data_IF_393190638080
#
_entry.id   IF_393190638080
#
_cell.length_a   1.000
_cell.length_b   1.000
_cell.length_c   1.000
_cell.angle_alpha   90.00
_cell.angle_beta   90.00
_cell.angle_gamma   90.00
#
_symmetry.space_group_name_H-M   'P 1'
#
loop_
_entity.id
_entity.type
_entity.pdbx_description
1 polymer ?
#
# COMPACT_ATOMS: atom_id res chain seq x y z
N UNK A 1 14.15 -13.96 -36.97
CA UNK A 1 12.71 -14.21 -36.89
C UNK A 1 12.44 -14.01 -35.88
N UNK A 2 12.02 -13.32 -34.75
CA UNK A 2 12.16 -11.68 -34.90
C UNK A 2 12.13 -12.08 -33.35
N UNK A 3 12.48 -11.00 -32.25
CA UNK A 3 11.84 -9.72 -31.57
C UNK A 3 10.85 -9.38 -30.83
N UNK A 4 10.77 -8.97 -29.83
CA UNK A 4 11.61 -7.76 -28.72
C UNK A 4 11.07 -8.54 -27.39
N UNK A 5 12.36 -8.17 -26.12
CA UNK A 5 12.97 -6.85 -26.28
C UNK A 5 11.76 -5.72 -24.84
N UNK A 6 12.54 -6.25 -23.69
CA UNK A 6 11.59 -5.58 -22.64
C UNK A 6 12.90 -4.93 -22.19
N UNK A 7 12.10 -3.40 -21.94
CA UNK A 7 12.45 -2.06 -21.20
C UNK A 7 12.47 -1.93 -20.19
N UNK A 8 14.25 -1.71 -19.71
CA UNK A 8 14.17 -1.13 -18.08
C UNK A 8 14.06 0.40 -18.06
N UNK A 9 13.11 0.68 -17.52
CA UNK A 9 13.24 2.41 -17.31
C UNK A 9 13.99 2.75 -16.11
N UNK A 10 15.13 3.24 -16.55
CA UNK A 10 15.66 3.74 -15.41
C UNK A 10 15.54 5.67 -15.73
N UNK A 11 15.04 6.03 -15.37
CA UNK A 11 15.58 7.65 -15.55
C UNK A 11 17.14 8.46 -14.86
N UNK A 12 17.83 8.44 -15.55
CA UNK A 12 18.92 9.63 -15.12
C UNK A 12 19.26 10.27 -16.61
N UNK A 13 18.68 11.65 -16.33
CA UNK A 13 18.55 12.19 -17.87
C UNK A 13 19.89 12.88 -18.13
N UNK A 14 19.61 13.55 -19.26
CA UNK A 14 21.09 14.22 -19.54
C UNK A 14 20.99 15.50 -20.14
N UNK A 15 21.23 16.85 -19.43
CA UNK A 15 21.47 17.99 -19.93
C UNK A 15 21.54 18.18 -21.00
N UNK A 16 20.88 18.69 -22.51
CA UNK A 16 21.56 19.65 -23.48
C UNK A 16 20.74 20.38 -23.75
N UNK A 17 20.92 22.07 -23.49
CA UNK A 17 20.54 22.69 -24.53
C UNK A 17 21.38 23.08 -25.57
N UNK A 18 20.87 23.66 -26.89
CA UNK A 18 21.52 24.79 -27.48
C UNK A 18 20.09 25.79 -27.92
N UNK A 19 20.69 27.04 -28.15
CA UNK A 19 20.21 28.20 -28.05
C UNK A 19 19.75 28.38 -29.76
N UNK A 20 18.53 29.10 -29.74
CA UNK A 20 18.37 30.61 -30.48
C UNK A 20 17.28 30.57 -31.65
N UNK A 21 16.06 31.17 -31.37
CA UNK A 21 15.37 32.14 -32.91
C UNK A 21 14.15 31.40 -33.12
N UNK A 22 13.20 31.81 -33.56
CA UNK A 22 12.19 31.82 -34.00
C UNK A 22 10.77 31.39 -33.66
N UNK A 23 10.23 32.45 -33.12
CA UNK A 23 8.70 32.31 -32.98
C UNK A 23 7.79 31.97 -34.28
N UNK A 24 6.82 31.25 -33.99
CA UNK A 24 5.70 30.62 -34.59
C UNK A 24 4.64 30.30 -33.68
N UNK A 25 3.74 31.22 -33.40
CA UNK A 25 2.15 30.88 -33.17
C UNK A 25 1.21 29.83 -33.77
N UNK A 26 1.14 28.57 -33.21
CA UNK A 26 0.40 28.13 -33.74
C UNK A 26 -0.98 27.40 -32.89
N UNK A 27 -1.67 27.94 -32.41
CA UNK A 27 -3.24 27.40 -32.38
C UNK A 27 -3.53 26.82 -31.41
N UNK A 28 -4.00 27.22 -29.93
CA UNK A 28 -4.95 26.41 -29.02
C UNK A 28 -6.46 26.61 -29.59
N UNK A 29 -6.65 25.32 -29.02
CA UNK A 29 -7.97 24.90 -29.97
C UNK A 29 -9.04 25.44 -28.76
N UNK A 30 -10.46 25.78 -28.83
CA UNK A 30 -11.27 26.62 -27.82
C UNK A 30 -11.49 26.27 -26.24
N UNK A 31 -10.78 25.19 -26.44
CA UNK A 31 -11.09 24.16 -24.47
C UNK A 31 -9.98 23.42 -23.57
N UNK A 32 -9.29 24.26 -24.41
CA UNK A 32 -8.25 23.09 -22.96
C UNK A 32 -7.20 21.88 -23.28
N UNK A 33 -7.79 20.83 -24.56
CA UNK A 33 -7.84 19.51 -24.69
C UNK A 33 -6.19 19.70 -26.02
N UNK A 34 -5.38 19.18 -25.51
CA UNK A 34 -4.05 18.92 -26.00
C UNK A 34 -4.25 17.58 -26.48
N UNK A 35 -3.60 17.17 -27.51
CA UNK A 35 -3.28 15.78 -27.94
C UNK A 35 -1.71 15.54 -26.54
N UNK A 36 -1.35 16.32 -26.05
CA UNK A 36 -0.21 16.39 -25.28
C UNK A 36 -1.11 15.46 -23.74
N UNK A 37 -2.49 15.47 -23.70
CA UNK A 37 -2.46 15.07 -22.16
C UNK A 37 -3.19 13.61 -21.80
N UNK A 38 -3.45 13.10 -23.57
CA UNK A 38 -3.48 11.50 -23.54
C UNK A 38 -2.54 10.67 -23.09
N UNK A 39 -2.60 10.67 -21.94
CA UNK A 39 -1.88 9.51 -21.16
C UNK A 39 -2.63 8.69 -20.41
N UNK A 40 -2.78 7.61 -21.02
CA UNK A 40 -2.76 6.03 -21.33
C UNK A 40 -4.54 5.72 -20.46
N UNK A 41 -5.12 6.80 -20.11
CA UNK A 41 -6.80 6.60 -20.37
C UNK A 41 -7.68 6.34 -21.30
N UNK A 42 -8.05 4.86 -21.51
CA UNK A 42 -9.32 4.76 -22.08
C UNK A 42 -10.24 5.71 -22.29
N UNK A 43 -10.96 5.48 -20.89
CA UNK A 43 -12.35 6.49 -20.43
C UNK A 43 -12.02 7.74 -21.03
N UNK A 44 -10.84 8.64 -20.64
CA UNK A 44 -11.02 10.17 -21.13
C UNK A 44 -10.61 9.91 -22.50
N UNK A 45 -10.23 9.38 -23.26
CA UNK A 45 -10.21 9.44 -24.52
C UNK A 45 -11.75 9.49 -25.44
N UNK A 46 -12.49 8.30 -24.92
CA UNK A 46 -13.93 7.83 -25.06
C UNK A 46 -14.77 9.17 -24.68
N UNK A 47 -14.75 9.45 -23.90
CA UNK A 47 -15.37 10.79 -23.10
C UNK A 47 -15.09 12.22 -24.37
N UNK A 48 -14.06 12.46 -24.46
CA UNK A 48 -13.48 13.29 -25.77
C UNK A 48 -14.30 12.94 -26.90
N UNK A 49 -14.01 11.67 -27.35
CA UNK A 49 -14.90 11.53 -28.59
C UNK A 49 -16.76 11.58 -28.50
N UNK A 50 -16.53 11.03 -27.32
CA UNK A 50 -18.31 11.86 -27.42
C UNK A 50 -18.50 13.42 -27.40
N UNK A 51 -17.72 13.94 -26.77
CA UNK A 51 -18.39 15.34 -26.55
C UNK A 51 -17.69 15.64 -28.39
N UNK A 52 -17.48 15.51 -29.18
CA UNK A 52 -17.17 15.95 -30.57
C UNK A 52 -18.20 14.86 -31.29
N UNK A 53 -18.79 13.57 -31.14
CA UNK A 53 -19.40 13.36 -32.36
C UNK A 53 -20.91 12.78 -31.72
N UNK A 54 -21.04 12.90 -29.85
CA UNK A 54 -22.09 12.73 -29.71
C UNK A 54 -22.64 10.93 -29.19
N UNK A 55 -21.28 10.27 -30.16
CA UNK A 55 -21.67 8.50 -30.02
C UNK A 55 -20.89 8.15 -28.97
N UNK A 56 -21.42 7.07 -28.52
CA UNK A 56 -21.09 6.38 -27.46
C UNK A 56 -20.14 5.03 -28.34
N UNK A 57 -19.20 4.51 -27.40
CA UNK A 57 -18.46 3.16 -28.00
C UNK A 57 -19.22 2.03 -28.55
N UNK A 58 -18.72 1.64 -29.79
CA UNK A 58 -19.88 0.09 -29.93
C UNK A 58 -19.93 -1.11 -28.99
N UNK A 59 -18.17 -1.22 -29.02
CA UNK A 59 -18.40 -2.17 -27.95
C UNK A 59 -19.06 -2.33 -26.57
N UNK A 60 -19.41 -0.64 -25.95
CA UNK A 60 -19.85 -1.04 -24.69
C UNK A 60 -21.17 -1.44 -24.43
N UNK A 61 -21.94 -1.69 -25.40
CA UNK A 61 -23.10 -2.66 -25.46
C UNK A 61 -23.19 -3.76 -25.28
N UNK A 62 -21.93 -4.53 -25.69
CA UNK A 62 -21.78 -5.87 -25.09
C UNK A 62 -21.85 -5.79 -23.37
N UNK A 63 -21.46 -5.15 -22.69
CA UNK A 63 -21.33 -4.67 -21.28
C UNK A 63 -22.16 -4.50 -20.47
N UNK A 64 -23.13 -3.83 -21.05
CA UNK A 64 -24.46 -3.33 -20.34
C UNK A 64 -25.53 -3.39 -21.11
N UNK A 65 -26.64 -3.84 -20.70
CA UNK A 65 -27.63 -4.23 -21.10
C UNK A 65 -28.80 -3.04 -21.22
N UNK A 66 -28.19 -1.95 -21.02
CA UNK A 66 -28.98 -0.56 -21.14
C UNK A 66 -28.99 0.26 -22.58
N UNK A 67 -30.19 0.84 -23.33
CA UNK A 67 -30.39 1.33 -24.67
C UNK A 67 -29.43 2.43 -25.14
N UNK A 68 -28.73 2.35 -26.09
CA UNK A 68 -27.74 3.51 -26.79
C UNK A 68 -28.32 4.99 -26.03
N UNK A 69 -29.65 5.25 -26.44
CA UNK A 69 -30.14 6.25 -25.77
C UNK A 69 -29.53 6.70 -23.98
N UNK A 70 -29.85 5.10 -23.39
CA UNK A 70 -29.48 5.49 -21.61
C UNK A 70 -27.90 5.63 -21.96
N UNK A 71 -27.18 5.06 -22.96
CA UNK A 71 -25.73 4.94 -22.56
C UNK A 71 -25.18 6.70 -22.90
N UNK A 72 -25.15 7.25 -23.96
CA UNK A 72 -25.27 8.42 -24.02
C UNK A 72 -25.78 9.72 -23.14
N UNK A 73 -26.78 9.28 -21.90
CA UNK A 73 -27.17 9.87 -21.16
C UNK A 73 -26.40 9.93 -20.25
N UNK A 74 -25.27 8.67 -19.82
CA UNK A 74 -24.34 8.40 -19.03
C UNK A 74 -23.05 9.10 -19.25
N UNK A 75 -22.93 9.04 -20.73
CA UNK A 75 -21.35 10.22 -21.49
C UNK A 75 -21.87 11.70 -20.79
N UNK A 76 -22.48 12.29 -21.34
CA UNK A 76 -23.05 13.38 -20.88
C UNK A 76 -22.91 13.37 -19.47
N UNK A 77 -23.32 13.36 -18.58
CA UNK A 77 -23.48 13.14 -16.76
C UNK A 77 -21.57 12.62 -16.65
N UNK A 78 -20.92 12.35 -17.27
CA UNK A 78 -19.35 11.92 -17.12
C UNK A 78 -18.18 13.10 -17.74
N UNK A 79 -18.77 13.44 -18.98
CA UNK A 79 -18.31 14.48 -19.22
C UNK A 79 -18.39 15.87 -18.28
N UNK A 80 -19.61 16.12 -17.61
CA UNK A 80 -19.69 16.99 -16.58
C UNK A 80 -18.82 17.13 -15.95
N UNK A 81 -19.51 15.66 -15.17
CA UNK A 81 -18.38 15.46 -14.09
C UNK A 81 -16.63 15.23 -14.08
N UNK A 82 -16.37 15.17 -15.36
CA UNK A 82 -15.08 15.08 -15.63
C UNK A 82 -14.34 16.66 -15.73
N UNK A 83 -15.33 17.24 -16.23
CA UNK A 83 -14.81 18.79 -16.03
C UNK A 83 -14.74 19.39 -15.10
N UNK A 84 -15.89 19.35 -13.79
CA UNK A 84 -15.89 19.75 -12.49
C UNK A 84 -14.47 18.53 -11.81
N UNK A 85 -14.26 17.90 -11.71
CA UNK A 85 -12.78 17.06 -11.35
C UNK A 85 -12.14 17.90 -11.49
N UNK A 86 -11.55 19.23 -10.47
CA UNK A 86 -9.96 19.49 -10.53
C UNK A 86 -9.06 18.98 -9.67
N UNK A 87 -7.61 18.37 -9.70
CA UNK A 87 -7.33 18.32 -10.85
C UNK A 87 -8.19 16.93 -11.54
N UNK A 88 -8.34 16.64 -13.30
CA UNK A 88 -8.71 15.55 -13.42
C UNK A 88 -8.17 14.51 -13.29
N UNK A 89 -8.80 12.76 -13.21
CA UNK A 89 -8.69 11.93 -12.49
C UNK A 89 -7.00 11.73 -13.48
N UNK A 90 -6.36 11.05 -13.00
CA UNK A 90 -5.11 10.74 -13.48
C UNK A 90 -4.88 8.93 -13.71
N UNK A 91 -5.37 8.56 -12.15
CA UNK A 91 -5.43 6.84 -11.80
C UNK A 91 -6.44 6.47 -12.50
N UNK A 92 -6.34 5.03 -12.30
CA UNK A 92 -7.43 3.51 -12.49
C UNK A 92 -8.78 3.82 -11.26
N UNK A 93 -8.23 4.34 -10.33
CA UNK A 93 -8.78 4.07 -9.13
C UNK A 93 -9.64 5.84 -8.75
N UNK A 94 -8.86 6.37 -9.55
CA UNK A 94 -10.08 7.85 -9.54
C UNK A 94 -10.97 8.26 -10.12
N UNK A 95 -10.32 7.22 -11.80
CA UNK A 95 -11.82 7.74 -12.99
C UNK A 95 -12.69 6.52 -12.07
N UNK A 96 -12.53 5.40 -11.84
CA UNK A 96 -13.15 4.29 -10.76
C UNK A 96 -14.19 5.02 -10.05
N UNK A 97 -13.91 5.68 -9.15
CA UNK A 97 -14.55 6.22 -8.05
C UNK A 97 -15.47 7.78 -8.76
N UNK A 98 -14.57 8.24 -10.10
CA UNK A 98 -15.48 9.70 -10.83
C UNK A 98 -17.02 8.59 -10.81
N UNK A 99 -16.90 7.17 -11.90
CA UNK A 99 -18.09 6.55 -12.57
C UNK A 99 -18.77 6.58 -11.41
N UNK A 100 -18.44 5.32 -10.26
CA UNK A 100 -18.93 5.14 -9.64
C UNK A 100 -19.97 6.52 -8.47
N UNK A 101 -19.40 7.33 -8.45
CA UNK A 101 -20.44 8.69 -8.07
C UNK A 101 -21.10 9.37 -8.95
N UNK A 102 -20.71 9.13 -10.30
CA UNK A 102 -21.85 10.29 -10.92
C UNK A 102 -22.83 9.17 -11.39
N UNK A 103 -22.46 7.85 -11.66
CA UNK A 103 -23.79 7.23 -11.96
C UNK A 103 -24.02 5.96 -10.97
N UNK A 104 -24.27 6.76 -9.76
CA UNK A 104 -24.52 5.85 -8.36
C UNK A 104 -25.89 5.52 -8.17
N UNK A 105 -26.74 6.20 -9.07
CA UNK A 105 -28.35 5.79 -9.09
C UNK A 105 -28.35 4.05 -9.90
N UNK A 106 -27.48 4.06 -10.35
CA UNK A 106 -27.67 2.95 -11.30
C UNK A 106 -26.18 1.73 -11.28
N UNK A 107 -26.63 0.64 -10.66
CA UNK A 107 -25.20 -0.28 -10.41
C UNK A 107 -25.04 -0.87 -11.18
N UNK A 108 -26.22 -1.70 -11.81
CA UNK A 108 -25.99 -2.32 -12.93
C UNK A 108 -24.84 -1.69 -14.56
N UNK A 109 -25.16 -0.41 -14.57
CA UNK A 109 -24.52 0.68 -15.44
C UNK A 109 -23.25 0.97 -15.18
N UNK A 110 -22.88 0.87 -13.77
CA UNK A 110 -21.55 1.05 -13.06
C UNK A 110 -20.72 0.26 -13.44
N UNK A 111 -21.21 -1.43 -13.26
CA UNK A 111 -20.71 -2.28 -13.06
C UNK A 111 -19.82 -2.33 -14.77
N UNK A 112 -20.98 -2.90 -15.70
CA UNK A 112 -20.50 -2.71 -17.11
C UNK A 112 -19.27 -1.68 -17.55
N UNK A 113 -19.80 -0.54 -17.00
CA UNK A 113 -18.69 0.65 -17.81
C UNK A 113 -17.52 0.13 -17.19
N UNK A 114 -16.94 -0.16 -15.71
CA UNK A 114 -15.93 -0.39 -15.09
C UNK A 114 -15.61 -1.57 -15.15
N UNK A 115 -16.54 -2.54 -16.12
CA UNK A 115 -15.57 -3.88 -16.47
C UNK A 115 -15.15 -3.53 -18.05
N UNK A 116 -15.99 -2.68 -18.70
CA UNK A 116 -15.67 -1.65 -20.11
C UNK A 116 -14.29 -2.05 -20.38
N UNK A 117 -13.79 -0.35 -19.23
CA UNK A 117 -12.72 -0.13 -19.25
C UNK A 117 -11.45 -0.80 -18.20
N UNK A 118 -11.80 -1.76 -17.83
CA UNK A 118 -10.87 -2.38 -16.64
C UNK A 118 -10.60 -1.78 -15.76
N UNK A 119 -11.21 -0.95 -14.91
CA UNK A 119 -11.59 -0.44 -13.69
C UNK A 119 -11.55 -0.89 -12.63
N UNK A 120 -11.42 -0.95 -11.61
CA UNK A 120 -11.68 -1.78 -10.35
C UNK A 120 -13.38 -1.51 -9.98
N UNK A 121 -13.81 -2.90 -9.60
CA UNK A 121 -14.69 -3.04 -9.40
C UNK A 121 -15.65 -2.63 -7.66
N UNK A 122 -16.43 -2.25 -7.93
CA UNK A 122 -17.33 -1.47 -6.04
C UNK A 122 -16.90 -2.04 -4.94
N UNK A 123 -16.57 -3.79 -5.30
CA UNK A 123 -16.21 -4.40 -4.39
C UNK A 123 -14.80 -4.30 -3.65
N UNK A 124 -13.99 -4.08 -4.57
CA UNK A 124 -12.31 -3.45 -4.39
C UNK A 124 -12.47 -2.52 -3.88
N UNK A 125 -13.45 -1.59 -3.95
CA UNK A 125 -13.20 -0.51 -3.40
C UNK A 125 -14.06 -0.77 -1.98
N UNK A 126 -12.98 -0.36 -0.93
CA UNK A 126 -13.96 -0.31 0.26
C UNK A 126 -13.95 1.26 0.50
N UNK A 127 -15.61 0.96 0.93
CA UNK A 127 -15.55 2.10 1.31
C UNK A 127 -15.47 2.84 2.61
N UNK A 128 -15.07 4.07 2.05
CA UNK A 128 -14.32 5.27 3.14
C UNK A 128 -15.25 5.31 3.97
N UNK A 129 -15.52 5.61 4.98
CA UNK A 129 -16.57 6.26 5.56
C UNK A 129 -16.29 7.89 5.53
N UNK A 130 -17.69 7.78 5.15
CA UNK A 130 -17.77 9.08 5.30
C UNK A 130 -17.00 10.69 6.01
N UNK A 131 -16.02 11.11 5.55
CA UNK A 131 -14.95 11.44 6.45
C UNK A 131 -13.70 10.57 7.14
N UNK A 132 -12.91 10.68 6.45
CA UNK A 132 -11.35 9.96 6.49
C UNK A 132 -11.34 11.32 7.88
N UNK A 133 -10.50 10.80 9.20
CA UNK A 133 -10.40 11.67 9.78
C UNK A 133 -9.38 12.63 9.11
N UNK A 134 -9.86 14.12 8.66
CA UNK A 134 -8.88 14.72 8.19
C UNK A 134 -7.10 15.21 8.80
N UNK A 135 -7.19 14.69 9.99
CA UNK A 135 -5.82 14.68 11.10
C UNK A 135 -5.71 12.78 11.45
N UNK A 136 -4.55 12.97 11.00
CA UNK A 136 -3.79 11.74 11.96
C UNK A 136 -4.82 11.74 13.12
N UNK A 137 -4.58 10.57 14.12
CA UNK A 137 -4.61 10.02 15.55
C UNK A 137 -3.14 10.94 16.44
N UNK A 138 -3.50 11.66 17.11
CA UNK A 138 -2.54 11.95 18.22
C UNK A 138 -0.69 11.54 18.54
N UNK A 139 0.03 12.21 17.77
CA UNK A 139 1.38 11.39 18.02
C UNK A 139 1.74 10.65 16.42
N UNK A 140 1.22 10.38 15.68
CA UNK A 140 1.45 9.97 14.77
C UNK A 140 2.42 11.04 13.64
N UNK A 141 3.43 10.77 13.28
CA UNK A 141 4.42 10.79 12.61
C UNK A 141 4.21 11.12 10.73
N UNK A 142 4.33 9.83 10.77
CA UNK A 142 3.23 9.55 9.59
C UNK A 142 3.44 8.48 9.16
N UNK A 143 2.51 7.76 7.91
CA UNK A 143 2.19 6.75 7.69
C UNK A 143 2.70 6.11 5.73
N UNK A 144 2.76 4.83 6.17
CA UNK A 144 3.11 4.15 4.52
C UNK A 144 2.64 3.15 4.67
N UNK A 145 2.73 2.66 3.22
CA UNK A 145 1.82 1.06 2.90
C UNK A 145 3.21 0.13 3.03
N UNK A 146 2.90 -1.20 3.42
CA UNK A 146 3.81 -2.22 3.19
C UNK A 146 4.08 -2.95 1.79
N UNK A 147 4.37 -3.79 0.98
CA UNK A 147 4.07 -4.90 0.20
C UNK A 147 3.75 -6.01 1.01
N UNK A 148 3.24 -7.27 0.66
CA UNK A 148 2.33 -8.38 0.92
C UNK A 148 3.47 -8.65 2.19
N UNK A 149 3.38 -8.81 3.08
CA UNK A 149 3.96 -9.47 4.29
C UNK A 149 4.25 -10.63 4.03
N UNK A 150 5.47 -11.57 4.09
CA UNK A 150 5.81 -12.76 4.11
C UNK A 150 5.48 -13.65 5.53
N UNK A 151 5.23 -14.73 6.05
CA UNK A 151 5.13 -14.96 7.46
C UNK A 151 6.17 -15.43 8.42
N UNK A 152 7.11 -15.15 7.46
CA UNK A 152 8.95 -15.56 8.26
C UNK A 152 9.52 -13.82 8.35
N UNK A 153 8.54 -12.57 8.05
CA UNK A 153 8.50 -11.62 8.31
C UNK A 153 8.31 -11.21 9.85
N UNK A 154 7.68 -12.16 10.89
CA UNK A 154 6.80 -11.80 12.21
C UNK A 154 7.73 -12.70 12.67
N UNK A 155 8.52 -11.63 13.82
CA UNK A 155 9.63 -12.45 14.49
C UNK A 155 8.98 -12.99 15.96
N UNK A 156 7.77 -11.94 16.84
CA UNK A 156 7.48 -12.87 17.41
C UNK A 156 5.88 -12.30 17.70
N UNK A 157 4.98 -12.57 18.60
CA UNK A 157 3.77 -11.84 19.10
C UNK A 157 3.34 -10.32 18.74
N UNK A 158 4.51 -9.79 18.20
CA UNK A 158 4.45 -8.37 18.75
C UNK A 158 5.28 -7.37 17.81
N UNK A 159 6.16 -8.01 17.30
CA UNK A 159 7.98 -7.31 16.27
C UNK A 159 7.45 -8.30 15.05
N UNK A 160 8.25 -7.44 13.71
CA UNK A 160 7.93 -8.08 12.49
C UNK A 160 8.76 -7.41 11.70
N UNK A 161 9.40 -7.49 10.87
CA UNK A 161 10.16 -6.86 9.82
C UNK A 161 9.42 -6.79 8.16
N UNK A 162 8.73 -5.49 8.02
CA UNK A 162 8.40 -5.35 6.74
C UNK A 162 9.22 -4.70 5.89
N UNK A 163 8.37 -4.48 4.30
CA UNK A 163 9.29 -3.85 3.61
C UNK A 163 8.64 -3.02 2.48
N UNK A 164 8.53 -2.07 2.40
CA UNK A 164 8.24 -0.86 1.83
C UNK A 164 8.94 -0.45 0.39
N UNK A 165 8.00 -0.17 -0.55
CA UNK A 165 8.63 -0.09 -2.03
C UNK A 165 9.19 1.42 -1.56
N UNK A 166 10.97 1.36 -2.60
CA UNK A 166 10.90 2.56 -2.89
C UNK A 166 10.67 3.61 -3.87
N UNK A 167 9.81 2.79 -4.30
CA UNK A 167 8.47 3.69 -5.14
C UNK A 167 7.32 4.86 -4.72
N UNK A 168 7.37 4.38 -3.12
CA UNK A 168 6.70 5.23 -2.32
C UNK A 168 6.97 6.95 -2.24
N UNK A 169 6.20 7.01 -2.11
CA UNK A 169 6.58 8.98 -2.28
C UNK A 169 7.48 9.32 -0.88
N UNK A 170 7.08 9.10 0.61
CA UNK A 170 7.64 8.85 1.87
C UNK A 170 9.52 8.40 1.54
N UNK A 171 9.42 7.55 0.62
CA UNK A 171 10.84 6.62 0.83
C UNK A 171 11.60 6.95 -0.53
N UNK A 172 10.77 7.54 -1.46
CA UNK A 172 11.69 7.76 -2.62
C UNK A 172 13.05 8.62 -2.27
N UNK A 173 12.55 9.55 -1.86
CA UNK A 173 13.75 10.92 -1.73
C UNK A 173 14.60 10.54 -0.27
N UNK A 174 14.33 9.38 0.09
CA UNK A 174 15.00 9.47 1.44
C UNK A 174 16.37 7.52 1.00
N UNK A 175 15.99 7.33 -0.42
CA UNK A 175 17.14 6.11 -1.02
C UNK A 175 18.43 6.56 -1.42
N UNK A 176 19.41 5.89 -0.80
CA UNK A 176 20.63 6.55 -1.25
C UNK A 176 21.11 5.93 -2.84
N UNK A 177 21.66 7.18 -3.97
CA UNK A 177 22.29 6.83 -4.63
C UNK A 177 23.11 5.57 -5.28
N UNK A 178 23.30 5.46 -4.56
CA UNK A 178 24.53 3.97 -4.29
C UNK A 178 23.79 2.49 -4.23
N UNK A 179 22.49 3.04 -4.05
CA UNK A 179 21.41 1.76 -3.82
C UNK A 179 20.93 1.72 -4.95
N UNK A 180 20.14 2.92 -5.25
CA UNK A 180 19.67 2.70 -6.59
C UNK A 180 20.48 2.10 -7.84
N UNK A 181 22.10 2.41 -7.88
CA UNK A 181 22.84 2.53 -8.81
C UNK A 181 23.23 1.01 -8.68
N UNK A 182 23.24 0.14 -7.20
CA UNK A 182 23.73 -1.00 -7.11
C UNK A 182 22.28 -1.99 -7.49
N UNK A 183 20.86 -1.46 -7.55
CA UNK A 183 20.29 -2.31 -8.02
C UNK A 183 19.93 -2.55 -9.49
N UNK A 184 20.41 -1.52 -10.09
CA UNK A 184 20.50 -0.97 -11.82
C UNK A 184 21.22 -2.29 -12.49
N UNK A 185 22.66 -1.89 -11.53
CA UNK A 185 23.53 -3.00 -11.83
C UNK A 185 23.47 -4.41 -12.19
N UNK A 186 22.76 -4.95 -10.50
CA UNK A 186 22.56 -6.12 -10.43
C UNK A 186 21.28 -6.90 -11.69
N UNK A 187 20.30 -6.03 -11.50
CA UNK A 187 19.50 -6.11 -12.94
C UNK A 187 20.44 -6.41 -14.10
N UNK A 188 20.63 -5.27 -14.74
CA UNK A 188 21.87 -5.77 -16.02
C UNK A 188 22.81 -7.29 -15.82
N UNK A 189 23.52 -7.31 -14.31
CA UNK A 189 24.30 -8.66 -14.29
C UNK A 189 23.38 -9.96 -14.55
N UNK A 190 22.15 -9.95 -13.97
CA UNK A 190 21.48 -11.02 -14.31
C UNK A 190 21.05 -11.65 -15.52
N UNK A 191 20.39 -10.02 -16.29
CA UNK A 191 20.32 -10.03 -17.52
C UNK A 191 20.96 -10.96 -18.46
N UNK A 192 22.73 -10.24 -17.72
CA UNK A 192 23.87 -10.99 -18.72
C UNK A 192 24.07 -12.43 -17.77
N UNK A 193 23.82 -12.89 -16.81
CA UNK A 193 23.60 -14.30 -16.67
C UNK A 193 24.95 -14.37 -15.71
N UNK A 194 25.29 -13.48 -15.21
CA UNK A 194 26.72 -12.51 -14.53
C UNK A 194 25.99 -12.99 -13.06
N UNK A 195 25.44 -14.23 -12.40
CA UNK A 195 25.20 -14.28 -10.97
C UNK A 195 25.92 -14.02 -10.03
N UNK A 196 27.48 -14.06 -10.24
CA UNK A 196 28.19 -13.91 -8.68
C UNK A 196 28.24 -12.03 -8.36
N UNK A 197 28.07 -11.44 -9.83
CA UNK A 197 28.17 -10.50 -9.64
C UNK A 197 26.94 -9.59 -9.18
N UNK A 198 26.20 -10.01 -9.74
CA UNK A 198 24.59 -10.19 -8.88
C UNK A 198 24.01 -10.43 -7.55
N UNK A 199 24.47 -11.48 -7.19
CA UNK A 199 24.67 -11.67 -5.82
C UNK A 199 25.55 -10.72 -4.70
N UNK A 200 26.77 -10.27 -5.36
CA UNK A 200 27.70 -9.47 -4.77
C UNK A 200 27.16 -7.66 -4.48
N UNK A 201 26.17 -7.45 -5.80
CA UNK A 201 25.30 -6.24 -5.62
C UNK A 201 24.21 -6.61 -4.41
N UNK A 202 23.82 -7.65 -4.84
CA UNK A 202 22.63 -8.02 -3.77
C UNK A 202 23.10 -7.67 -2.40
N UNK A 203 24.22 -7.89 -1.39
CA UNK A 203 24.60 -8.38 -0.66
C UNK A 203 25.06 -6.80 -0.05
N UNK A 204 25.44 -5.71 -1.41
CA UNK A 204 25.39 -4.59 -0.61
C UNK A 204 24.52 -3.88 -0.85
N UNK A 205 22.80 -4.18 -1.38
CA UNK A 205 21.93 -3.80 -1.61
C UNK A 205 21.28 -3.79 0.26
N UNK A 206 21.44 -5.22 0.22
CA UNK A 206 20.90 -6.16 1.95
C UNK A 206 22.09 -5.08 2.95
N UNK A 207 23.36 -5.08 2.73
CA UNK A 207 24.28 -4.56 4.09
C UNK A 207 23.33 -3.14 4.37
N UNK A 208 23.09 -2.16 2.97
CA UNK A 208 22.38 -1.27 3.14
C UNK A 208 20.83 -0.70 3.53
N UNK A 209 20.36 -1.84 4.08
CA UNK A 209 19.08 -2.08 5.24
C UNK A 209 18.21 -1.90 3.46
N UNK A 210 18.33 -2.20 2.52
CA UNK A 210 17.28 -2.96 1.65
C UNK A 210 17.50 -4.18 1.28
N UNK A 211 16.31 -4.16 0.17
CA UNK A 211 15.97 -5.82 -0.10
C UNK A 211 15.60 -5.58 -2.28
N UNK A 212 16.22 -6.53 -3.00
CA UNK A 212 15.40 -6.32 -4.03
C UNK A 212 14.29 -7.71 -4.10
N UNK A 213 13.05 -7.40 -4.17
CA UNK A 213 12.26 -8.30 -3.98
C UNK A 213 11.48 -8.79 -5.38
N UNK A 214 10.78 -10.11 -5.70
CA UNK A 214 10.29 -10.43 -6.62
C UNK A 214 9.17 -10.63 -6.60
N UNK A 215 7.87 -9.63 -6.69
CA UNK A 215 6.20 -9.67 -6.49
C UNK A 215 5.79 -9.73 -8.05
N UNK A 216 5.06 -10.66 -8.06
CA UNK A 216 4.32 -10.86 -9.55
C UNK A 216 5.45 -10.45 -10.76
N UNK A 217 6.39 -11.18 -10.76
CA UNK A 217 7.19 -10.98 -11.78
C UNK A 217 8.36 -9.41 -12.14
N UNK A 218 7.86 -9.10 -11.35
CA UNK A 218 8.33 -7.71 -10.77
C UNK A 218 9.52 -7.78 -9.71
N UNK A 219 11.11 -7.26 -10.12
CA UNK A 219 11.50 -7.14 -9.07
C UNK A 219 11.36 -5.36 -8.78
N UNK A 220 11.11 -5.43 -7.36
CA UNK A 220 10.89 -4.12 -6.36
C UNK A 220 12.02 -4.04 -5.82
N UNK A 221 12.42 -2.99 -5.80
CA UNK A 221 13.48 -2.62 -4.12
C UNK A 221 12.75 -1.80 -3.51
N UNK A 222 12.88 -2.11 -2.45
CA UNK A 222 12.46 -2.48 -1.09
C UNK A 222 12.99 -1.57 0.37
N UNK A 223 12.71 -0.58 0.94
CA UNK A 223 13.66 -0.64 2.36
C UNK A 223 13.47 -1.75 3.57
N UNK A 224 13.72 -2.49 4.35
CA UNK A 224 13.21 -3.17 5.14
C UNK A 224 12.80 -2.50 6.52
N UNK A 225 11.89 -2.26 6.79
CA UNK A 225 11.39 -1.71 8.13
C UNK A 225 11.17 -2.21 9.26
N UNK A 226 11.70 -2.73 10.57
CA UNK A 226 11.50 -2.90 11.61
C UNK A 226 10.62 -2.55 12.49
N UNK A 227 9.11 -3.02 12.62
CA UNK A 227 7.95 -2.72 13.36
C UNK A 227 7.64 -2.81 14.85
N UNK A 228 7.84 -2.21 15.84
CA UNK A 228 7.58 -3.33 17.50
C UNK A 228 6.12 -2.08 17.02
N UNK A 229 4.89 -3.00 17.32
CA UNK A 229 3.59 -2.75 17.86
C UNK A 229 3.10 -1.92 19.23
N UNK A 230 2.96 -0.83 18.59
CA UNK A 230 2.70 0.05 19.97
C UNK A 230 1.52 -0.31 21.08
N UNK A 231 2.18 -0.42 21.91
CA UNK A 231 0.94 -0.64 23.31
C UNK A 231 0.55 -1.98 23.91
N UNK A 232 1.43 -2.70 22.97
CA UNK A 232 1.16 -4.45 23.50
C UNK A 232 2.90 -5.16 23.88
N UNK A 233 2.27 -6.29 24.51
CA UNK A 233 3.54 -7.09 25.10
C UNK A 233 3.17 -8.22 24.74
N UNK A 234 3.61 -8.98 23.91
CA UNK A 234 3.29 -10.44 23.31
C UNK A 234 3.98 -11.10 24.44
N UNK A 235 3.90 -12.67 24.70
CA UNK A 235 4.69 -13.38 25.53
C UNK A 235 6.13 -13.96 24.12
N UNK A 236 7.05 -14.00 25.01
CA UNK A 236 8.58 -14.36 23.77
C UNK A 236 7.99 -15.52 23.39
N UNK A 237 8.99 -16.48 22.25
CA UNK A 237 8.72 -16.93 21.73
C UNK A 237 9.20 -18.45 22.28
N UNK A 238 9.66 -18.27 23.23
CA UNK A 238 10.51 -19.62 24.77
C UNK A 238 9.05 -19.22 25.45
N UNK A 239 8.60 -18.43 25.95
CA UNK A 239 7.25 -18.29 26.87
C UNK A 239 6.00 -19.00 26.91
N UNK A 240 5.26 -19.66 27.51
CA UNK A 240 4.07 -20.21 27.47
C UNK A 240 3.21 -19.20 26.53
N UNK A 241 2.74 -20.18 25.56
CA UNK A 241 1.98 -18.73 24.64
C UNK A 241 2.57 -18.29 23.44
N UNK A 242 4.19 -18.15 23.33
CA UNK A 242 4.74 -17.30 22.42
C UNK A 242 4.57 -17.90 20.82
N UNK A 243 4.57 -18.54 20.80
CA UNK A 243 4.42 -19.35 19.17
C UNK A 243 2.82 -19.09 18.94
N UNK A 244 2.37 -19.37 19.92
CA UNK A 244 0.56 -18.90 19.23
C UNK A 244 0.49 -17.83 18.93
N UNK A 245 0.66 -16.81 19.83
CA UNK A 245 0.71 -15.13 19.98
C UNK A 245 1.40 -15.20 18.63
N UNK A 246 2.43 -15.10 18.10
CA UNK A 246 3.34 -15.34 16.84
C UNK A 246 2.33 -15.74 15.75
N UNK A 247 1.83 -16.81 15.60
CA UNK A 247 1.23 -17.67 14.77
C UNK A 247 -0.38 -16.88 14.68
N UNK A 248 -0.89 -15.99 15.87
CA UNK A 248 -2.31 -15.08 15.45
C UNK A 248 -2.02 -14.06 14.69
N UNK A 249 -0.46 -13.29 14.83
CA UNK A 249 -0.15 -12.10 14.54
C UNK A 249 0.49 -12.55 12.91
N UNK A 250 1.12 -13.89 12.47
CA UNK A 250 1.14 -14.65 10.86
C UNK A 250 -0.20 -14.44 10.54
N UNK A 251 -1.50 -15.14 11.33
CA UNK A 251 -2.62 -15.07 10.45
C UNK A 251 -3.02 -14.10 10.25
N UNK A 252 -3.03 -12.91 10.87
CA UNK A 252 -3.69 -11.78 10.52
C UNK A 252 -2.87 -10.88 9.34
N UNK A 253 -1.46 -11.24 9.00
CA UNK A 253 -0.55 -10.26 8.23
C UNK A 253 -0.36 -10.81 7.41
N UNK A 254 -0.46 -12.04 6.73
CA UNK A 254 0.51 -12.75 6.04
C UNK A 254 -0.05 -12.69 4.73
N UNK A 255 0.19 -12.29 3.02
CA UNK A 255 -0.17 -12.51 1.96
C UNK A 255 -0.87 -10.87 2.08
N UNK A 256 -1.11 -9.62 2.89
CA UNK A 256 -1.55 -8.67 2.63
C UNK A 256 -0.81 -7.70 2.99
N UNK A 257 -1.10 -6.73 2.94
CA UNK A 257 -0.40 -4.91 2.29
C UNK A 257 -0.91 -4.70 3.77
N UNK A 258 -0.23 -3.84 4.73
CA UNK A 258 -0.20 -3.23 5.76
C UNK A 258 -0.58 -1.47 5.68
N UNK A 259 -1.42 -1.10 6.25
CA UNK A 259 -1.25 0.39 6.79
C UNK A 259 -0.40 1.00 7.83
N UNK A 260 0.92 1.41 7.83
CA UNK A 260 1.54 1.64 9.42
C UNK A 260 1.61 3.13 9.42
N UNK A 261 0.83 3.21 10.77
CA UNK A 261 0.54 4.39 11.37
C UNK A 261 1.68 4.83 12.57
N UNK A 262 3.01 5.37 12.19
CA UNK A 262 4.09 5.44 13.18
C UNK A 262 4.61 6.75 13.55
N UNK A 263 4.51 6.40 15.14
CA UNK A 263 4.89 7.01 15.85
C UNK A 263 6.33 7.83 16.87
N UNK A 264 6.83 6.91 16.17
CA UNK A 264 8.43 7.36 16.19
C UNK A 264 9.22 6.15 15.76
N UNK A 265 10.42 5.94 16.89
CA UNK A 265 11.56 4.59 17.09
C UNK A 265 11.72 4.50 18.26
N UNK A 266 12.38 3.22 19.18
CA UNK A 266 12.61 2.52 19.64
C UNK A 266 14.05 2.93 19.92
N UNK A 267 14.58 2.74 21.38
CA UNK A 267 16.30 2.52 21.33
C UNK A 267 17.14 1.30 20.74
N UNK A 268 16.17 0.40 20.07
CA UNK A 268 16.66 -0.89 19.52
C UNK A 268 15.91 -0.33 17.65
N UNK A 269 16.08 0.80 17.61
CA UNK A 269 15.88 1.41 16.15
C UNK A 269 14.22 0.47 15.58
N UNK A 270 13.42 0.01 16.05
CA UNK A 270 12.34 -0.46 15.89
C UNK A 270 11.57 0.92 15.60
N UNK A 271 10.97 0.95 14.20
CA UNK A 271 9.62 1.92 14.25
C UNK A 271 7.98 1.32 15.08
N UNK A 272 8.22 2.12 15.84
CA UNK A 272 6.43 2.05 16.80
C UNK A 272 5.48 2.64 16.28
N UNK A 273 4.57 1.66 15.83
CA UNK A 273 3.20 2.08 14.97
C UNK A 273 2.15 0.68 15.11
N UNK A 274 1.18 1.81 14.72
CA UNK A 274 -0.54 1.10 14.82
C UNK A 274 -0.65 0.41 13.58
N UNK A 275 -1.16 -0.21 13.61
CA UNK A 275 -0.81 -1.33 12.16
C UNK A 275 -2.48 -1.42 11.96
N UNK A 276 -2.91 -0.85 10.50
CA UNK A 276 -4.39 -1.41 10.02
C UNK A 276 -3.90 -2.83 8.61
N UNK A 277 -4.61 -4.07 8.66
CA UNK A 277 -4.61 -4.54 7.64
C UNK A 277 -5.91 -4.42 7.53
N UNK A 278 -6.85 -4.55 5.71
CA UNK A 278 -7.88 -4.66 5.40
C UNK A 278 -9.15 -3.92 6.18
N UNK A 279 -8.85 -2.70 7.17
CA UNK A 279 -9.93 -2.17 7.98
C UNK A 279 -9.27 -2.61 9.31
N UNK A 280 -8.73 -3.41 9.56
CA UNK A 280 -8.78 -4.08 10.84
C UNK A 280 -7.56 -4.04 11.49
N UNK A 281 -7.84 -3.19 12.65
CA UNK A 281 -6.70 -2.90 13.83
C UNK A 281 -6.10 -3.70 14.51
N UNK A 282 -4.82 -4.17 14.08
CA UNK A 282 -4.36 -5.34 14.44
C UNK A 282 -4.25 -5.54 15.62
N UNK A 283 -3.61 -4.42 16.78
CA UNK A 283 -3.43 -4.36 18.24
C UNK A 283 -4.87 -5.01 19.09
N UNK A 284 -6.10 -4.61 18.60
CA UNK A 284 -7.26 -4.46 18.99
C UNK A 284 -7.54 -6.43 18.90
N UNK A 285 -7.02 -6.73 17.97
CA UNK A 285 -7.14 -8.38 17.64
C UNK A 285 -6.50 -9.31 18.16
N UNK A 286 -5.52 -8.59 18.48
CA UNK A 286 -4.62 -9.84 19.30
C UNK A 286 -4.77 -9.46 20.96
N UNK A 287 -5.16 -8.22 21.56
CA UNK A 287 -5.81 -8.07 22.82
C UNK A 287 -7.31 -8.86 23.21
N UNK A 288 -8.37 -8.95 21.91
CA UNK A 288 -9.53 -9.43 22.33
C UNK A 288 -9.30 -11.30 21.99
N UNK A 289 -8.15 -11.55 21.32
CA UNK A 289 -7.65 -12.88 21.35
C UNK A 289 -6.61 -13.38 22.73
N UNK A 290 -6.75 -12.42 23.14
CA UNK A 290 -5.35 -12.61 24.56
C UNK A 290 -4.11 -13.38 23.72
N UNK A 291 -4.15 -13.23 22.58
CA UNK A 291 -2.70 -13.21 21.82
C UNK A 291 -1.80 -12.29 22.73
N UNK A 292 -1.82 -10.84 23.16
CA UNK A 292 -0.89 -10.13 23.75
C UNK A 292 -1.33 -9.58 25.55
N UNK A 293 -0.36 -9.18 26.72
CA UNK A 293 -0.82 -8.02 26.91
C UNK A 293 -0.90 -6.53 26.70
N UNK A 294 -1.61 -5.52 27.35
CA UNK A 294 -1.96 -4.26 27.05
C UNK A 294 -0.55 -3.77 28.07
N UNK A 295 0.47 -3.10 27.14
CA UNK A 295 1.93 -2.34 28.00
C UNK A 295 1.37 -1.08 28.41
N UNK A 296 0.54 -0.99 29.51
CA UNK A 296 0.17 0.16 30.44
C UNK A 296 1.73 1.35 30.40
N UNK A 297 2.67 1.30 30.37
CA UNK A 297 3.75 1.74 30.30
C UNK A 297 3.76 2.51 29.71
N UNK A 298 3.63 2.24 28.44
CA UNK A 298 3.82 3.01 27.09
C UNK A 298 2.80 3.14 26.67
N UNK A 299 1.10 2.60 26.86
CA UNK A 299 0.15 3.32 26.16
C UNK A 299 -0.97 3.16 27.43
N UNK A 300 -1.66 4.44 27.04
CA UNK A 300 -2.63 4.61 28.12
C UNK A 300 -4.43 4.92 27.48
N UNK A 301 -4.30 3.69 26.46
CA UNK A 301 -5.71 4.45 25.87
C UNK A 301 -6.60 3.25 26.74
N UNK A 302 -7.66 3.55 27.02
CA UNK A 302 -8.77 2.73 27.49
C UNK A 302 -9.42 1.38 27.31
N UNK A 303 -9.44 1.62 25.58
CA UNK A 303 -10.08 0.67 24.77
C UNK A 303 -9.00 -0.39 24.96
N UNK A 304 -7.77 -0.29 24.87
CA UNK A 304 -6.58 -1.67 24.99
C UNK A 304 -7.11 -2.26 26.87
N UNK A 305 -7.08 -1.53 27.92
CA UNK A 305 -7.20 -1.94 28.59
C UNK A 305 -8.54 -2.62 28.91
N UNK A 306 -9.60 -2.35 28.11
CA UNK A 306 -10.84 -3.08 27.85
C UNK A 306 -10.75 -4.19 26.99
N UNK A 307 -9.98 -4.19 26.29
CA UNK A 307 -10.01 -5.60 25.37
C UNK A 307 -9.46 -6.41 25.96
N UNK A 308 -8.27 -6.28 26.45
CA UNK A 308 -7.37 -7.09 27.41
C UNK A 308 -8.42 -7.90 28.62
N UNK A 309 -8.85 -6.61 29.01
CA UNK A 309 -10.12 -7.36 30.75
C UNK A 309 -10.85 -7.99 29.93
N UNK A 310 -11.58 -7.61 28.73
CA UNK A 310 -13.07 -9.14 28.35
C UNK A 310 -12.15 -10.56 27.77
N UNK A 311 -10.93 -10.26 27.50
CA UNK A 311 -9.75 -11.88 27.44
C UNK A 311 -9.81 -11.92 28.24
N UNK A 312 -9.57 -11.85 29.29
CA UNK A 312 -9.29 -12.16 30.71
C UNK A 312 -10.88 -13.00 30.85
N UNK A 313 -11.61 -11.76 31.30
CA UNK A 313 -13.08 -12.53 31.77
C UNK A 313 -13.18 -13.91 31.07
N UNK A 314 -13.02 -14.08 29.48
CA UNK A 314 -13.70 -14.71 28.47
C UNK A 314 -12.33 -16.25 29.05
N UNK A 315 -11.60 -16.42 29.27
CA UNK A 315 -10.05 -16.74 29.27
C UNK A 315 -9.72 -17.60 28.30
N UNK A 316 -9.58 -16.11 26.93
CA UNK A 316 -9.35 -16.30 25.68
C UNK A 316 -7.73 -16.75 25.91
N UNK A 317 -6.94 -17.38 25.03
CA UNK A 317 -5.31 -17.47 24.94
C UNK A 317 -4.67 -17.68 25.70
N UNK A 318 -3.92 -16.83 26.04
CA UNK A 318 -3.22 -16.89 27.31
C UNK A 318 -3.84 -16.77 28.52
N UNK A 319 -5.23 -16.44 28.68
CA UNK A 319 -5.85 -16.40 29.62
C UNK A 319 -6.49 -17.35 30.00
N UNK A 320 -6.65 -18.38 29.51
CA UNK A 320 -7.19 -20.06 29.55
C UNK A 320 -6.02 -20.52 30.33
N UNK A 321 -4.83 -19.88 30.80
CA UNK A 321 -3.90 -20.52 31.74
C UNK A 321 -4.47 -19.26 32.96
N UNK A 322 -4.19 -20.54 34.08
CA UNK A 322 -4.37 -19.59 35.73
C UNK A 322 -3.72 -18.46 35.83
N UNK A 323 -2.65 -18.69 35.63
CA UNK A 323 -1.42 -17.51 36.13
C UNK A 323 -0.55 -17.30 34.80
N UNK A 324 -1.06 -16.44 34.08
CA UNK A 324 0.17 -16.87 32.69
C UNK A 324 1.11 -14.90 33.42
N UNK A 325 2.35 -15.42 33.08
CA UNK A 325 3.05 -14.52 33.14
C UNK A 325 3.30 -13.12 32.65
N UNK A 326 3.96 -12.15 32.80
CA UNK A 326 4.18 -11.07 31.45
C UNK A 326 5.27 -11.32 31.16
N UNK A 327 5.68 -10.40 29.64
CA UNK A 327 6.64 -10.75 29.11
C UNK A 327 7.93 -10.11 29.68
N UNK A 328 7.75 -8.71 29.92
CA UNK A 328 8.30 -8.20 30.75
C UNK A 328 9.02 -8.34 32.27
N UNK A 329 8.02 -9.13 32.86
CA UNK A 329 8.32 -9.87 34.38
C UNK A 329 9.60 -10.73 33.92
N UNK A 330 8.87 -11.91 32.51
CA UNK A 330 9.98 -12.93 32.39
C UNK A 330 11.11 -12.72 32.02
N UNK A 331 11.45 -11.13 31.08
CA UNK A 331 12.55 -10.42 30.94
C UNK A 331 13.58 -10.15 31.92
N UNK A 332 13.08 -9.66 33.09
CA UNK A 332 13.65 -9.24 33.85
C UNK A 332 14.24 -10.46 34.82
N UNK A 333 13.33 -11.55 34.97
CA UNK A 333 13.87 -12.87 36.18
C UNK A 333 15.00 -13.34 35.36
N UNK A 334 15.20 -13.36 33.48
CA UNK A 334 16.15 -13.71 33.03
C UNK A 334 17.59 -13.16 32.93
N UNK A 335 17.64 -11.81 33.04
CA UNK A 335 18.71 -10.90 33.23
C UNK A 335 19.15 -11.17 34.82
N UNK A 336 18.36 -11.25 35.86
CA UNK A 336 18.79 -11.36 37.53
C UNK A 336 19.64 -12.54 37.46
N UNK A 337 18.93 -14.31 36.85
CA UNK A 337 19.94 -15.26 36.96
C UNK A 337 21.00 -15.26 36.00
N UNK A 338 21.96 -14.30 36.01
CA UNK A 338 23.11 -13.99 35.12
C UNK A 338 24.24 -13.64 35.89
N UNK A 339 24.13 -13.08 37.12
CA UNK A 339 24.79 -12.71 38.12
C UNK A 339 25.53 -14.04 39.20
#
# INVERSE_FOLDING_TARGET
MGLLGKLVKFLLGPCLKPTTTGGDSESLGPYGVSAVTVGDSALALDLFNFEITSQVPEGLSQHVVSSKKAQANWYRKLVEAWREAQPPPRTAEEEARLVIQTLNRQQKAVEGLLAFYGLPLPHAVVEVPAKLPTSWPQGVQFEFQTLPVDARAVADGDGLAVYVSTADPTESSRVPNEVQMAAVQRAKARAKKNYTKADELHKKITDAGYRVLNIQNEEILARKCRIRLRGIDAPENEMPYGQEAKQELVRLLEGKCLRVLVYGEDQFERTVADLHCNGIFVQEELLKKGAAWHYAAYDQRPEFARWEKEARRRRVGLWASSNPEKPWEWRKHRRGGRS
#
